data_IF_318505426154
#
_entry.id   IF_318505426154
#
_cell.length_a   1.000
_cell.length_b   1.000
_cell.length_c   1.000
_cell.angle_alpha   90.00
_cell.angle_beta   90.00
_cell.angle_gamma   90.00
#
_symmetry.space_group_name_H-M   'P 1'
#
loop_
_entity.id
_entity.type
_entity.pdbx_description
1 polymer ?
#
# COMPACT_ATOMS: atom_id res chain seq x y z
N UNK A 1 -3.32 -14.37 -14.81
CA UNK A 1 -1.99 -13.53 -13.57
C UNK A 1 -2.71 -12.18 -13.92
N UNK A 2 -3.25 -11.83 -12.65
CA UNK A 2 -3.41 -10.20 -12.70
C UNK A 2 -2.62 -9.20 -11.89
N UNK A 3 -1.23 -9.48 -12.42
CA UNK A 3 0.19 -8.68 -11.97
C UNK A 3 0.31 -7.05 -12.25
N UNK A 4 -0.67 -6.74 -12.89
CA UNK A 4 -0.71 -5.69 -13.39
C UNK A 4 -1.85 -4.57 -12.08
N UNK A 5 -2.77 -5.17 -11.66
CA UNK A 5 -3.59 -4.84 -10.49
C UNK A 5 -2.88 -5.18 -9.05
N UNK A 6 -2.27 -6.22 -8.78
CA UNK A 6 -0.95 -6.13 -7.63
C UNK A 6 -0.50 -5.11 -7.75
N UNK A 7 0.32 -4.76 -8.75
CA UNK A 7 1.15 -3.81 -8.59
C UNK A 7 0.89 -1.88 -8.30
N UNK A 8 0.09 -2.02 -9.19
CA UNK A 8 -0.87 0.15 -9.09
C UNK A 8 -1.49 -0.27 -7.84
N UNK A 9 -1.61 -1.50 -7.45
CA UNK A 9 -2.79 -1.34 -6.02
C UNK A 9 -1.72 -0.84 -4.90
N UNK A 10 -0.42 -1.86 -5.06
CA UNK A 10 0.70 -1.08 -3.69
C UNK A 10 1.09 -0.01 -4.21
N UNK A 11 1.40 0.48 -5.96
CA UNK A 11 1.59 1.74 -5.84
C UNK A 11 0.96 2.57 -5.45
N UNK A 12 -0.31 2.49 -5.40
CA UNK A 12 -1.28 3.58 -4.78
C UNK A 12 -1.29 3.39 -3.30
N UNK A 13 -1.19 2.86 -2.76
CA UNK A 13 -1.24 2.34 -0.93
C UNK A 13 0.04 2.87 -0.77
N UNK A 14 1.13 3.34 -1.67
CA UNK A 14 2.32 3.62 -1.08
C UNK A 14 2.33 5.23 -1.09
N UNK A 15 1.82 5.86 -2.22
CA UNK A 15 1.67 7.46 -2.71
C UNK A 15 0.51 7.96 -1.86
N UNK A 16 -0.72 6.57 -1.35
CA UNK A 16 -1.33 7.56 -0.55
C UNK A 16 -0.80 7.83 0.75
N UNK A 17 0.20 6.47 1.19
CA UNK A 17 0.58 6.74 2.66
C UNK A 17 1.30 8.09 2.53
N UNK A 18 2.36 7.90 1.44
CA UNK A 18 3.26 8.93 1.52
C UNK A 18 2.58 10.32 1.63
N UNK A 19 1.88 10.85 1.17
CA UNK A 19 0.70 11.81 0.54
C UNK A 19 0.20 12.25 2.20
N UNK A 20 0.09 11.42 3.23
CA UNK A 20 -0.27 11.36 4.67
C UNK A 20 -1.75 10.94 4.78
N UNK A 21 -2.15 10.00 4.15
CA UNK A 21 -3.81 9.51 4.60
C UNK A 21 -3.40 7.95 5.48
N UNK A 22 -4.14 8.10 6.30
CA UNK A 22 -4.26 7.07 7.20
C UNK A 22 -4.35 5.97 6.80
N UNK A 23 -4.30 4.35 7.43
CA UNK A 23 -4.46 3.84 6.64
C UNK A 23 -5.59 3.00 6.54
N UNK A 24 -6.83 3.77 7.94
CA UNK A 24 -7.83 3.35 7.90
C UNK A 24 -8.76 3.95 6.50
N UNK A 25 -8.37 5.17 6.20
CA UNK A 25 -8.83 5.86 4.86
C UNK A 25 -8.36 5.34 3.78
N UNK A 26 -7.54 4.96 3.41
CA UNK A 26 -6.47 4.21 2.34
C UNK A 26 -7.17 2.51 1.96
N UNK A 27 -7.60 1.99 3.32
CA UNK A 27 -8.26 0.54 3.35
C UNK A 27 -9.74 0.43 2.73
N UNK A 28 -10.13 2.23 3.66
CA UNK A 28 -11.96 1.80 2.97
C UNK A 28 -12.23 2.65 1.36
N UNK A 29 -11.30 3.28 0.90
CA UNK A 29 -11.21 3.50 -0.24
C UNK A 29 -11.07 2.40 -1.47
N UNK A 30 -10.13 2.34 -1.26
CA UNK A 30 -9.23 0.56 -2.03
C UNK A 30 -9.76 -0.57 -1.92
N UNK A 31 -10.96 -0.56 -0.71
CA UNK A 31 -11.46 -1.89 -0.29
C UNK A 31 -10.76 -3.21 -0.11
N UNK A 32 -9.50 -2.93 0.93
CA UNK A 32 -8.56 -3.59 0.89
C UNK A 32 -8.18 -3.93 2.39
N UNK A 33 -7.73 -4.65 2.97
CA UNK A 33 -7.36 -4.90 4.58
C UNK A 33 -6.67 -3.74 4.96
N UNK A 34 -6.67 -3.92 6.45
CA UNK A 34 -5.48 -2.84 6.93
C UNK A 34 -4.58 -3.59 7.46
N UNK A 35 -4.39 -4.93 6.91
CA UNK A 35 -2.92 -5.75 7.54
C UNK A 35 -2.21 -5.83 6.36
N UNK A 36 -3.11 -5.69 4.80
CA UNK A 36 -2.44 -5.85 3.20
C UNK A 36 -1.61 -4.18 3.54
N UNK A 37 -2.26 -3.64 3.61
CA UNK A 37 -1.39 -2.01 3.40
C UNK A 37 -0.42 -1.90 4.81
N UNK A 38 -0.51 -2.83 5.86
CA UNK A 38 0.74 -2.57 7.27
C UNK A 38 1.80 -3.21 6.00
N UNK A 39 1.39 -4.65 5.51
CA UNK A 39 2.69 -5.22 4.36
C UNK A 39 3.08 -4.20 3.39
N UNK A 40 2.53 -3.86 2.67
CA UNK A 40 2.67 -2.85 1.58
C UNK A 40 3.46 -2.17 2.48
N UNK A 41 3.86 -1.36 3.30
CA UNK A 41 4.13 -0.17 3.50
C UNK A 41 5.43 -0.64 4.23
N UNK A 42 5.34 -1.63 4.89
CA UNK A 42 6.79 -2.31 5.82
C UNK A 42 7.26 -2.67 4.73
N UNK A 43 6.93 -3.65 3.71
CA UNK A 43 7.69 -4.27 2.80
C UNK A 43 8.35 -2.93 1.43
N UNK A 44 7.81 -2.14 1.60
CA UNK A 44 8.42 -0.63 0.97
C UNK A 44 9.41 -0.31 1.46
N UNK A 45 9.51 -0.20 3.05
CA UNK A 45 10.30 0.08 3.63
C UNK A 45 11.44 -0.44 3.89
N UNK A 46 11.41 -1.75 3.40
CA UNK A 46 12.44 -2.85 3.45
C UNK A 46 13.49 -2.51 2.36
N UNK A 47 12.92 -2.13 1.24
CA UNK A 47 13.70 -1.71 -0.29
C UNK A 47 14.98 -0.56 -0.09
N UNK A 48 14.64 0.23 1.37
CA UNK A 48 15.43 1.22 1.43
C UNK A 48 16.55 0.52 2.29
N UNK A 49 16.72 -0.48 3.03
CA UNK A 49 17.90 -1.37 3.67
C UNK A 49 18.97 -1.19 2.67
N UNK A 50 19.78 -0.83 2.78
CA UNK A 50 21.57 -0.57 2.49
C UNK A 50 21.50 0.25 1.41
#
# INVERSE_FOLDING_TARGET
>A
MNLCTKVNRNLAILNAHQDGYSQASIATYLNVSKSLISKVVKSGDSFTGV
#
